data_IF_230911523511
#
_entry.id   IF_230911523511
#
_cell.length_a   1.000
_cell.length_b   1.000
_cell.length_c   1.000
_cell.angle_alpha   90.00
_cell.angle_beta   90.00
_cell.angle_gamma   90.00
#
_symmetry.space_group_name_H-M   'P 1'
#
loop_
_entity.id
_entity.type
_entity.pdbx_description
1 polymer ?
#
# COMPACT_ATOMS: atom_id res chain seq x y z
N UNK A 1 14.59 3.42 -0.94
CA UNK A 1 14.20 4.61 0.48
C UNK A 1 14.83 4.00 1.44
N UNK A 2 15.77 5.33 2.16
CA UNK A 2 16.38 4.76 3.04
C UNK A 2 15.28 4.32 4.62
N UNK A 3 15.86 3.94 5.39
CA UNK A 3 14.94 4.10 6.86
C UNK A 3 14.49 5.71 7.05
N UNK A 4 15.91 6.52 7.56
CA UNK A 4 15.75 7.98 7.77
C UNK A 4 14.63 9.07 6.70
N UNK A 5 15.18 8.43 5.73
CA UNK A 5 13.66 9.18 4.69
C UNK A 5 12.45 8.59 5.13
N UNK A 6 12.00 7.47 5.05
CA UNK A 6 11.27 6.44 5.45
C UNK A 6 10.33 7.46 6.79
N UNK A 7 11.01 7.20 7.87
CA UNK A 7 10.99 7.83 9.03
C UNK A 7 10.45 9.41 8.68
N UNK A 8 11.22 10.07 8.24
CA UNK A 8 10.97 11.85 8.10
C UNK A 8 9.60 11.68 7.31
N UNK A 9 9.49 11.12 6.11
CA UNK A 9 7.88 11.02 5.43
C UNK A 9 6.45 10.00 6.48
N UNK A 10 7.18 9.74 7.01
CA UNK A 10 6.07 9.08 8.13
C UNK A 10 5.49 9.92 9.09
N UNK A 11 6.66 10.98 9.12
CA UNK A 11 6.16 11.85 10.38
C UNK A 11 5.08 13.14 9.66
N UNK A 12 5.29 13.26 8.35
CA UNK A 12 4.01 14.73 7.99
C UNK A 12 2.91 13.66 7.96
N UNK A 13 2.68 12.20 8.31
CA UNK A 13 0.94 11.91 8.36
C UNK A 13 0.74 11.55 9.46
N UNK A 14 -1.11 12.32 9.77
CA UNK A 14 -1.39 11.77 10.70
C UNK A 14 -1.41 10.42 11.45
N UNK A 15 -1.56 10.30 12.82
CA UNK A 15 -0.73 9.32 13.71
C UNK A 15 -1.92 7.99 13.78
N UNK A 16 -3.01 8.14 12.83
CA UNK A 16 -4.13 7.02 12.59
C UNK A 16 -3.59 6.43 11.42
N UNK A 17 -3.01 7.20 10.58
CA UNK A 17 -2.72 6.89 9.10
C UNK A 17 -2.38 5.31 8.63
N UNK A 18 -2.91 4.54 8.07
CA UNK A 18 -2.71 2.65 8.28
C UNK A 18 -1.56 2.72 7.14
N UNK A 19 -0.37 2.10 7.21
CA UNK A 19 0.93 1.71 6.83
C UNK A 19 0.01 0.19 5.66
N UNK A 20 -0.07 -0.03 4.77
CA UNK A 20 0.21 -0.86 3.93
C UNK A 20 1.00 -1.16 3.10
N UNK A 21 1.19 -2.65 2.15
CA UNK A 21 1.82 -2.72 1.21
C UNK A 21 0.96 -3.35 -0.16
N UNK A 22 1.18 -3.45 -0.96
CA UNK A 22 0.47 -4.23 -2.15
C UNK A 22 1.07 -5.77 -2.20
N UNK A 23 0.30 -6.49 -2.20
CA UNK A 23 0.54 -8.07 -2.08
C UNK A 23 1.76 -7.96 -3.47
N UNK A 24 2.83 -8.59 -3.15
CA UNK A 24 3.90 -9.40 -3.49
C UNK A 24 4.47 -10.61 -3.64
N UNK A 25 4.57 -11.19 -5.03
CA UNK A 25 5.00 -12.35 -5.06
C UNK A 25 6.75 -12.02 -5.00
N UNK A 26 7.56 -13.40 -4.75
CA UNK A 26 8.77 -13.67 -3.67
C UNK A 26 9.54 -12.71 -4.53
N UNK A 27 10.45 -11.80 -3.78
CA UNK A 27 11.24 -11.55 -3.75
C UNK A 27 11.35 -10.12 -2.89
N UNK A 28 12.28 -8.93 -3.51
CA UNK A 28 12.83 -7.49 -2.19
C UNK A 28 12.67 -6.56 -3.34
N UNK A 29 12.24 -5.40 -3.18
CA UNK A 29 12.65 -4.60 -4.03
C UNK A 29 12.47 -3.03 -3.15
N UNK A 30 13.05 -2.37 -3.74
CA UNK A 30 13.00 -0.61 -2.67
C UNK A 30 11.46 0.01 -2.42
N UNK A 31 11.68 0.41 -1.42
CA UNK A 31 10.31 1.60 -1.11
C UNK A 31 10.89 3.11 -2.19
N UNK A 32 9.70 2.74 -3.07
CA UNK A 32 9.95 4.43 -3.94
C UNK A 32 9.41 5.48 -3.78
N UNK A 33 8.15 5.15 -3.78
CA UNK A 33 7.14 6.33 -2.97
C UNK A 33 6.15 5.68 -1.96
N UNK A 34 5.39 6.91 -1.52
CA UNK A 34 4.46 6.75 -0.30
C UNK A 34 3.35 6.98 -1.00
N UNK A 35 2.28 6.04 -1.19
CA UNK A 35 0.41 6.67 -2.06
C UNK A 35 -0.29 7.08 -1.17
N UNK A 36 -0.34 8.07 -0.79
CA UNK A 36 -2.05 8.16 -0.15
C UNK A 36 -3.17 7.29 -1.01
N UNK A 37 -3.84 6.32 -0.23
CA UNK A 37 -4.86 5.70 -0.31
C UNK A 37 -6.02 5.60 0.24
N UNK A 38 -7.09 5.46 0.07
CA UNK A 38 -8.75 5.22 0.40
C UNK A 38 -8.97 4.17 0.46
N UNK A 39 -8.82 2.90 1.73
CA UNK A 39 -9.02 1.98 1.62
C UNK A 39 -9.97 1.29 2.49
N UNK A 40 -11.11 0.39 2.07
CA UNK A 40 -11.78 -0.18 2.54
C UNK A 40 -11.36 -2.26 3.21
N UNK A 41 -12.08 -2.57 4.24
CA UNK A 41 -11.85 -4.13 4.38
C UNK A 41 -12.64 -4.91 2.80
N UNK A 42 -11.82 -5.82 2.40
CA UNK A 42 -12.13 -6.50 1.23
C UNK A 42 -13.62 -7.32 1.74
N UNK A 43 -14.62 -6.92 1.27
CA UNK A 43 -15.96 -7.51 1.56
C UNK A 43 -16.57 -9.13 1.60
N UNK A 44 -15.09 -9.97 1.31
CA UNK A 44 -15.18 -11.79 0.77
C UNK A 44 -14.20 -11.66 0.68
N UNK A 45 -13.47 -12.89 1.08
CA UNK A 45 -12.42 -13.99 0.87
C UNK A 45 -12.71 -14.30 -0.93
N UNK A 46 -11.98 -13.77 -1.95
CA UNK A 46 -12.32 -14.40 -2.83
C UNK A 46 -10.90 -15.41 -3.33
N UNK A 47 -10.84 -16.36 -3.51
CA UNK A 47 -10.16 -17.34 -3.36
C UNK A 47 -8.35 -16.83 -3.98
N UNK A 48 -8.72 -16.43 -4.49
CA UNK A 48 -6.89 -15.74 -5.46
C UNK A 48 -7.10 -14.46 -4.86
N UNK A 49 -7.71 -13.63 -4.10
CA UNK A 49 -7.06 -12.87 -3.16
C UNK A 49 -6.94 -12.42 -2.02
N UNK A 50 -5.46 -12.11 -1.80
CA UNK A 50 -4.99 -12.59 -0.57
C UNK A 50 -4.85 -11.17 0.27
N UNK A 51 -5.26 -9.91 -0.11
CA UNK A 51 -5.28 -8.35 0.74
C UNK A 51 -6.09 -8.23 1.52
N UNK A 52 -5.87 -7.68 2.50
CA UNK A 52 -6.78 -7.34 3.64
C UNK A 52 -7.63 -6.37 3.23
N UNK A 53 -7.51 -5.72 2.50
CA UNK A 53 -8.15 -4.08 2.10
C UNK A 53 -7.85 -3.99 0.81
N UNK A 54 -8.53 -3.70 0.11
CA UNK A 54 -8.88 -2.85 -1.36
C UNK A 54 -9.48 -1.47 -1.56
N UNK A 55 -8.90 -1.11 -2.55
CA UNK A 55 -9.38 0.89 -2.85
C UNK A 55 -10.63 1.39 -2.38
N UNK A 56 -11.17 1.94 -1.98
CA UNK A 56 -12.73 1.91 -1.79
C UNK A 56 -13.15 2.78 -2.87
N UNK A 57 -12.32 2.73 -4.03
CA UNK A 57 -13.26 3.16 -5.03
C UNK A 57 -13.82 4.91 -5.58
N UNK A 58 -14.00 4.72 -4.02
CA UNK A 58 -14.86 6.26 -4.49
C UNK A 58 -14.15 7.37 -3.10
N UNK A 59 -14.09 8.71 -3.22
CA UNK A 59 -13.57 9.25 -2.35
C UNK A 59 -15.28 9.59 -1.64
N UNK A 60 -14.52 9.51 -0.28
CA UNK A 60 -15.72 9.80 1.15
C UNK A 60 -16.86 8.30 0.83
N UNK A 61 -16.04 7.52 0.63
CA UNK A 61 -17.18 6.09 1.31
C UNK A 61 -17.26 5.87 2.68
N UNK A 62 -18.56 5.22 3.03
CA UNK A 62 -18.47 5.01 4.55
C UNK A 62 -18.05 3.78 5.31
N UNK A 63 -17.02 4.13 5.72
CA UNK A 63 -16.10 3.43 6.40
C UNK A 63 -14.56 3.37 5.69
N UNK A 64 -14.35 4.10 5.07
CA UNK A 64 -13.06 4.42 4.22
C UNK A 64 -11.99 4.76 5.53
N UNK A 65 -10.55 3.89 5.31
CA UNK A 65 -9.69 3.79 6.19
C UNK A 65 -8.97 4.96 5.44
N UNK A 66 -8.20 5.61 5.96
CA UNK A 66 -6.88 6.59 5.58
C UNK A 66 -5.63 5.76 5.45
N UNK A 67 -4.86 5.64 4.59
CA UNK A 67 -4.27 4.43 4.15
C UNK A 67 -2.97 5.32 3.66
N UNK A 68 -1.67 4.86 3.47
CA UNK A 68 0.10 5.02 2.76
C UNK A 68 0.21 3.46 1.93
N UNK A 69 0.33 3.75 0.95
CA UNK A 69 0.87 2.31 0.18
C UNK A 69 2.53 2.63 0.23
N UNK A 70 3.36 1.36 0.63
CA UNK A 70 4.37 1.81 0.43
C UNK A 70 5.09 1.26 -0.88
N UNK A 71 4.79 1.60 -1.75
CA UNK A 71 5.03 1.25 -3.04
C UNK A 71 6.50 1.35 -3.70
N UNK A 72 6.85 -0.21 -4.11
CA UNK A 72 8.12 -0.48 -4.79
C UNK A 72 7.47 -0.97 -6.18
N UNK A 73 8.77 -0.83 -6.96
CA UNK A 73 8.23 -1.31 -8.48
C UNK A 73 9.34 -2.89 -8.85
N UNK A 74 8.20 -3.52 -9.53
CA UNK A 74 9.54 -5.10 -9.61
C UNK A 74 10.03 -4.59 -11.45
N UNK A 75 10.94 -4.19 -11.55
CA UNK A 75 11.95 -4.71 -12.77
C UNK A 75 12.65 -5.79 -13.18
N UNK A 76 11.12 -6.84 -13.09
CA UNK A 76 11.74 -7.95 -14.09
C UNK A 76 12.23 -7.57 -15.61
N UNK A 77 13.24 -7.06 -15.79
CA UNK A 77 14.22 -6.93 -17.07
C UNK A 77 13.55 -8.05 -17.45
N UNK A 78 12.41 -8.19 -18.70
CA UNK A 78 11.88 -8.96 -19.26
C UNK A 78 13.67 -9.44 -20.32
N UNK A 79 14.32 -10.70 -19.76
CA UNK A 79 15.17 -11.60 -20.17
C UNK A 79 14.42 -12.72 -20.96
N UNK A 80 13.80 -13.02 -21.60
CA UNK A 80 13.35 -14.48 -22.03
C UNK A 80 14.30 -14.51 -23.38
#
# INVERSE_FOLDING_TARGET
>A
MTAKELIRELQQLPHDTRIIIRGYEDGYNDILQLIPRSIVSHPGQKADYYGEYTDSGKENETGAIRAVELYGENTKAEGY
#
